data_IF_039593136763
#
_entry.id   IF_039593136763
#
_cell.length_a   1.000
_cell.length_b   1.000
_cell.length_c   1.000
_cell.angle_alpha   90.00
_cell.angle_beta   90.00
_cell.angle_gamma   90.00
#
_symmetry.space_group_name_H-M   'P 1'
#
loop_
_entity.id
_entity.type
_entity.pdbx_description
1 polymer ?
#
# COMPACT_ATOMS: atom_id res chain seq x y z
N UNK A 1 22.04 1.10 -19.05
CA UNK A 1 21.31 0.91 -18.03
C UNK A 1 21.32 0.43 -16.81
N UNK A 2 22.05 1.21 -16.00
CA UNK A 2 22.84 0.83 -14.60
C UNK A 2 21.43 -0.59 -13.93
N UNK A 3 21.49 -1.46 -13.81
CA UNK A 3 20.57 -2.52 -13.01
C UNK A 3 20.39 -2.13 -11.55
N UNK A 4 22.03 -1.03 -10.54
CA UNK A 4 21.69 -1.11 -9.71
C UNK A 4 20.69 0.42 -9.11
N UNK A 5 20.17 0.89 -10.21
CA UNK A 5 19.12 1.77 -9.67
C UNK A 5 17.59 1.52 -9.51
N UNK A 6 17.48 -0.14 -10.09
CA UNK A 6 16.31 -0.63 -10.13
C UNK A 6 16.36 -1.61 -8.87
N UNK A 7 17.33 -1.94 -8.35
CA UNK A 7 17.55 -2.87 -7.29
C UNK A 7 17.28 -2.13 -5.97
N UNK A 8 18.09 -0.72 -5.94
CA UNK A 8 18.19 -0.03 -5.25
C UNK A 8 16.55 0.84 -4.75
N UNK A 9 16.11 0.84 -5.98
CA UNK A 9 14.27 1.48 -6.36
C UNK A 9 13.60 0.77 -5.50
N UNK A 10 13.56 -0.82 -5.41
CA UNK A 10 13.15 -1.81 -5.01
C UNK A 10 13.08 -1.87 -3.70
N UNK A 11 14.86 -2.08 -2.96
CA UNK A 11 14.52 -2.17 -1.56
C UNK A 11 14.41 -1.02 -0.82
N UNK A 12 14.33 0.01 -1.19
CA UNK A 12 13.70 1.70 -0.94
C UNK A 12 11.98 1.40 -0.74
N UNK A 13 11.10 1.02 -1.72
CA UNK A 13 10.12 0.83 -1.75
C UNK A 13 9.14 -0.49 -1.06
N UNK A 14 9.86 -1.41 -1.31
CA UNK A 14 10.15 -2.61 0.09
C UNK A 14 10.01 -2.17 1.14
N UNK A 15 11.15 -1.38 1.67
CA UNK A 15 11.47 -1.15 3.45
C UNK A 15 10.36 0.28 3.64
N UNK A 16 9.42 0.99 2.71
CA UNK A 16 8.23 2.37 3.01
C UNK A 16 7.19 1.36 3.14
N UNK A 17 6.87 -0.05 2.36
CA UNK A 17 6.15 -0.80 2.44
C UNK A 17 5.51 -1.41 3.37
N UNK A 18 6.59 -2.27 4.05
CA UNK A 18 6.78 -3.08 4.57
C UNK A 18 6.31 -2.80 6.32
N UNK A 19 6.00 -1.74 6.74
CA UNK A 19 5.68 -1.17 7.88
C UNK A 19 4.05 -1.41 7.68
N UNK A 20 3.31 -2.16 9.14
CA UNK A 20 1.74 -2.25 9.06
C UNK A 20 1.52 -0.84 9.62
N UNK A 21 1.18 0.20 8.77
CA UNK A 21 0.36 1.40 9.53
C UNK A 21 -0.53 1.22 10.09
N UNK A 22 -1.52 1.84 10.24
CA UNK A 22 -3.06 1.85 11.17
C UNK A 22 -3.82 1.33 10.26
N UNK A 23 -3.86 1.85 8.88
CA UNK A 23 -4.78 1.13 8.03
C UNK A 23 -4.43 -0.10 7.60
N UNK A 24 -3.39 -0.78 8.00
CA UNK A 24 -3.23 -2.11 7.80
C UNK A 24 -3.27 -3.38 9.44
N UNK A 25 -3.34 -2.34 10.24
CA UNK A 25 -4.02 -2.88 11.22
C UNK A 25 -5.66 -3.09 11.68
N UNK A 26 -6.17 -1.74 10.46
CA UNK A 26 -7.66 -1.59 10.69
C UNK A 26 -8.10 -3.45 9.35
N UNK A 27 -7.48 -3.40 8.59
CA UNK A 27 -7.41 -3.99 7.71
C UNK A 27 -7.99 -5.63 8.44
N UNK A 28 -6.73 -5.79 9.09
CA UNK A 28 -6.71 -6.90 9.71
C UNK A 28 -7.80 -7.07 10.92
N UNK A 29 -8.03 -6.12 11.77
CA UNK A 29 -9.18 -6.00 12.61
C UNK A 29 -10.85 -6.45 11.83
N UNK A 30 -10.79 -5.47 10.88
CA UNK A 30 -12.10 -5.86 10.04
C UNK A 30 -12.10 -7.41 9.41
N UNK A 31 -10.63 -8.11 8.98
CA UNK A 31 -10.91 -9.60 8.55
C UNK A 31 -10.98 -10.44 9.96
N UNK A 32 -10.61 -9.82 10.69
CA UNK A 32 -10.62 -10.79 12.13
C UNK A 32 -12.34 -11.09 12.57
N UNK A 33 -12.89 -9.52 12.60
CA UNK A 33 -14.46 -9.15 12.96
C UNK A 33 -15.17 -9.27 12.07
N UNK A 34 -15.34 -9.07 11.08
CA UNK A 34 -16.43 -9.28 9.86
C UNK A 34 -15.68 -10.06 8.76
N UNK A 35 -15.11 -10.71 8.41
CA UNK A 35 -14.49 -12.12 8.11
C UNK A 35 -13.66 -11.23 6.75
N UNK A 36 -12.90 -12.26 6.00
CA UNK A 36 -12.08 -12.22 4.81
C UNK A 36 -12.53 -11.01 3.87
N UNK A 37 -13.99 -11.15 3.71
CA UNK A 37 -14.18 -10.08 2.06
C UNK A 37 -14.33 -8.64 2.93
N UNK A 38 -14.60 -8.31 4.11
CA UNK A 38 -14.66 -7.12 4.77
C UNK A 38 -12.71 -6.31 4.81
N UNK A 39 -12.42 -7.36 5.01
CA UNK A 39 -11.09 -7.24 4.94
C UNK A 39 -10.32 -6.64 3.25
N UNK A 40 -11.27 -7.90 2.67
CA UNK A 40 -10.23 -7.60 1.25
C UNK A 40 -10.93 -5.84 0.74
N UNK A 41 -12.56 -6.08 0.94
CA UNK A 41 -12.82 -4.30 0.33
C UNK A 41 -11.95 -3.25 1.11
N UNK A 42 -11.76 -3.26 2.31
CA UNK A 42 -11.27 -2.42 3.33
C UNK A 42 -9.70 -2.60 2.31
N UNK A 43 -8.96 -2.89 2.20
CA UNK A 43 -7.60 -3.44 1.68
C UNK A 43 -7.59 -2.91 0.24
N UNK A 44 -8.27 -3.21 -0.25
CA UNK A 44 -8.34 -2.85 -1.50
C UNK A 44 -9.21 -1.18 -2.24
N UNK A 45 -10.13 -0.76 -0.98
CA UNK A 45 -10.23 0.81 -0.50
C UNK A 45 -8.96 1.59 -0.54
N UNK A 46 -8.32 1.05 0.29
CA UNK A 46 -6.69 1.74 1.10
C UNK A 46 -5.62 1.65 -0.51
N UNK A 47 -5.62 0.92 -1.41
CA UNK A 47 -4.74 0.52 -2.39
C UNK A 47 -5.10 1.50 -3.24
N UNK A 48 -6.76 1.90 -3.62
CA UNK A 48 -6.99 2.64 -4.52
C UNK A 48 -6.73 3.79 -4.33
N UNK A 49 -6.78 4.67 -2.71
CA UNK A 49 -6.56 6.09 -2.35
C UNK A 49 -5.46 5.88 -2.52
N UNK A 50 -4.37 4.79 -2.53
CA UNK A 50 -2.89 4.96 -2.16
C UNK A 50 -2.29 5.12 -3.71
N UNK A 51 -3.24 4.81 -4.39
CA UNK A 51 -2.89 4.97 -6.36
C UNK A 51 -3.25 5.97 -6.53
N UNK A 52 -4.30 6.58 -6.32
CA UNK A 52 -5.13 7.87 -6.59
C UNK A 52 -3.97 8.94 -6.37
N UNK A 53 -3.57 9.10 -4.83
CA UNK A 53 -2.86 9.93 -3.95
C UNK A 53 -1.42 9.93 -5.05
N UNK A 54 -0.92 8.76 -5.36
CA UNK A 54 0.32 8.72 -5.95
C UNK A 54 0.25 8.99 -6.95
N UNK A 55 -1.32 8.60 -7.96
CA UNK A 55 -0.90 9.07 -9.35
C UNK A 55 -1.09 10.97 -9.14
N UNK A 56 -1.69 11.58 -8.22
CA UNK A 56 -2.07 13.17 -7.81
C UNK A 56 -0.71 13.93 -8.01
N UNK A 57 0.49 13.00 -6.93
CA UNK A 57 1.49 13.41 -6.34
C UNK A 57 2.54 13.19 -7.94
N UNK A 58 2.54 12.18 -8.63
CA UNK A 58 3.04 12.16 -10.03
C UNK A 58 2.91 12.47 -10.71
N UNK A 59 1.75 13.40 -11.02
CA UNK A 59 1.20 14.49 -11.87
C UNK A 59 1.74 16.12 -11.26
N UNK A 60 2.03 15.99 -10.14
CA UNK A 60 2.40 17.04 -9.49
C UNK A 60 1.28 18.79 -9.03
N UNK A 61 0.68 17.80 -9.51
CA UNK A 61 -1.01 18.50 -8.85
C UNK A 61 -1.11 18.88 -7.50
#
# INVERSE_FOLDING_TARGET
MDAGIYFRGLVIGLAIAAPVGPIGVLCIRRTLAEGRLAGLVTGLGAATADTVYGAVAAFGL
#
